data_IF_497086852222
#
_entry.id   IF_497086852222
#
_cell.length_a   1.000
_cell.length_b   1.000
_cell.length_c   1.000
_cell.angle_alpha   90.00
_cell.angle_beta   90.00
_cell.angle_gamma   90.00
#
_symmetry.space_group_name_H-M   'P 1'
#
loop_
_entity.id
_entity.type
_entity.pdbx_description
1 polymer ?
#
# COMPACT_ATOMS: atom_id res chain seq x y z
N UNK A 1 19.75 -14.91 16.02
CA UNK A 1 18.30 -14.98 15.59
C UNK A 1 18.26 -15.21 14.56
N UNK A 2 17.14 -16.02 13.40
CA UNK A 2 16.95 -16.16 12.65
C UNK A 2 16.01 -15.12 11.86
N UNK A 3 16.02 -14.64 11.03
CA UNK A 3 14.86 -14.15 9.92
C UNK A 3 15.14 -14.73 8.66
N UNK A 4 13.83 -13.90 8.00
CA UNK A 4 13.38 -14.37 6.86
C UNK A 4 13.15 -12.81 6.02
N UNK A 5 13.73 -13.32 4.77
CA UNK A 5 13.58 -12.48 3.61
C UNK A 5 12.27 -12.02 2.72
N UNK A 6 11.69 -10.77 2.87
CA UNK A 6 10.50 -10.32 2.52
C UNK A 6 10.94 -9.83 1.80
N UNK A 7 9.53 -9.25 0.76
CA UNK A 7 9.32 -7.60 0.23
C UNK A 7 8.47 -7.09 1.12
N UNK A 8 8.49 -5.86 1.32
CA UNK A 8 7.72 -4.66 1.70
C UNK A 8 7.74 -3.63 0.65
N UNK A 9 5.80 -3.98 0.46
CA UNK A 9 5.34 -2.84 -0.63
C UNK A 9 4.32 -1.31 -0.03
N UNK A 10 4.59 -0.62 -0.12
CA UNK A 10 4.06 0.63 0.22
C UNK A 10 2.85 1.22 -0.78
N UNK A 11 1.74 1.35 -0.70
CA UNK A 11 1.03 2.09 -1.51
C UNK A 11 0.25 3.15 -1.25
N UNK A 12 0.34 4.44 -1.56
CA UNK A 12 0.28 5.50 -0.85
C UNK A 12 -0.70 5.79 -2.22
N UNK A 13 -1.98 6.01 -1.53
CA UNK A 13 -3.22 6.00 -2.81
C UNK A 13 -4.69 6.86 -2.07
N UNK A 14 -5.61 7.37 -2.92
CA UNK A 14 -6.43 8.39 -2.42
C UNK A 14 -7.40 7.47 -1.28
N UNK A 15 -8.05 7.95 -0.07
CA UNK A 15 -8.61 7.40 0.56
C UNK A 15 -10.02 6.37 0.22
N UNK A 16 -10.80 7.45 -1.03
CA UNK A 16 -11.87 7.16 -1.87
C UNK A 16 -11.56 5.52 -2.18
N UNK A 17 -10.32 5.16 -2.39
CA UNK A 17 -10.05 3.56 -3.41
C UNK A 17 -9.74 2.49 -2.18
N UNK A 18 -9.48 2.56 -0.47
CA UNK A 18 -9.25 2.29 0.24
C UNK A 18 -10.29 0.52 0.18
N UNK A 19 -11.13 0.58 0.28
CA UNK A 19 -11.96 -0.54 0.26
C UNK A 19 -11.47 -1.66 -1.34
N UNK A 20 -11.80 -0.40 -1.84
CA UNK A 20 -10.98 -1.57 -2.90
C UNK A 20 -9.73 -1.64 -3.71
N UNK A 21 -9.01 -1.21 -3.11
CA UNK A 21 -7.64 -2.11 -2.60
C UNK A 21 -7.76 -2.88 -2.10
N UNK A 22 -8.06 -2.80 -0.89
CA UNK A 22 -8.13 -3.88 0.46
C UNK A 22 -9.18 -5.31 0.02
N UNK A 23 -9.93 -5.37 -0.90
CA UNK A 23 -10.82 -6.04 -1.76
C UNK A 23 -9.82 -6.81 -2.76
N UNK A 24 -8.76 -5.79 -3.44
CA UNK A 24 -8.14 -6.49 -4.53
C UNK A 24 -7.21 -7.34 -3.37
N UNK A 25 -6.63 -7.03 -2.69
CA UNK A 25 -5.25 -7.96 -1.76
C UNK A 25 -5.86 -8.67 -1.55
N UNK A 26 -6.92 -8.58 -0.96
CA UNK A 26 -7.87 -9.96 -0.19
C UNK A 26 -7.86 -11.00 -1.25
N UNK A 27 -8.50 -10.40 -2.30
CA UNK A 27 -8.60 -11.95 -3.72
C UNK A 27 -7.36 -12.02 -4.22
N UNK A 28 -6.31 -11.39 -3.86
CA UNK A 28 -4.96 -11.72 -4.32
C UNK A 28 -3.98 -12.89 -3.56
N UNK A 29 -5.10 -13.31 -2.49
CA UNK A 29 -4.24 -13.71 -1.25
C UNK A 29 -3.19 -13.12 -0.23
N UNK A 30 -3.50 -11.79 -0.51
CA UNK A 30 -2.63 -10.82 0.28
C UNK A 30 -3.70 -10.24 1.60
N UNK A 31 -3.02 -10.86 3.03
CA UNK A 31 -3.92 -10.87 4.07
C UNK A 31 -3.40 -9.82 4.76
N UNK A 32 -1.77 -9.94 5.14
CA UNK A 32 -1.30 -9.58 5.71
C UNK A 32 -0.73 -8.19 5.37
N UNK A 33 -1.55 -7.25 5.42
CA UNK A 33 -1.21 -5.30 5.32
C UNK A 33 -2.24 -4.71 6.43
N UNK A 34 -1.44 -3.56 6.49
CA UNK A 34 -1.70 -2.56 7.52
C UNK A 34 -1.76 -1.11 6.69
N UNK A 35 -2.62 -0.45 7.10
CA UNK A 35 -3.32 0.06 6.63
C UNK A 35 -3.47 2.12 7.76
N UNK A 36 -2.74 2.57 7.08
CA UNK A 36 -2.38 4.05 7.86
C UNK A 36 -2.81 5.32 7.30
N UNK A 37 -2.93 5.98 8.01
CA UNK A 37 -4.06 7.57 7.36
C UNK A 37 -2.86 8.10 7.37
N UNK A 38 -2.11 8.65 6.01
CA UNK A 38 -1.37 9.91 6.18
C UNK A 38 -1.93 11.08 6.38
N UNK A 39 -1.04 12.01 6.67
CA UNK A 39 -0.85 13.14 6.95
C UNK A 39 -1.36 14.27 6.03
N UNK A 40 -0.17 14.17 5.26
CA UNK A 40 0.50 15.30 4.00
C UNK A 40 1.13 14.58 3.15
N UNK A 41 1.70 15.71 2.44
CA UNK A 41 2.54 15.44 1.48
C UNK A 41 2.89 16.58 0.47
N UNK A 42 3.60 16.15 -0.56
CA UNK A 42 3.71 16.89 -1.44
C UNK A 42 4.15 15.87 -2.71
N UNK A 43 3.44 16.08 -4.19
CA UNK A 43 3.80 14.89 -5.17
C UNK A 43 3.95 16.32 -6.30
N UNK A 44 3.24 15.42 -7.40
CA UNK A 44 3.58 16.37 -8.57
C UNK A 44 2.41 17.42 -8.94
N UNK A 45 1.50 17.26 -8.17
CA UNK A 45 0.40 18.34 -8.13
C UNK A 45 0.69 19.14 -7.35
N UNK A 46 1.87 19.50 -6.23
CA UNK A 46 2.11 20.33 -5.42
C UNK A 46 1.58 19.53 -3.64
N UNK A 47 1.63 20.45 -2.74
CA UNK A 47 1.47 20.27 -1.75
C UNK A 47 -0.59 19.49 -1.29
N UNK A 48 -0.63 18.61 -0.35
CA UNK A 48 -1.74 18.43 -0.04
C UNK A 48 -1.38 18.00 1.53
N UNK A 49 -2.48 17.87 2.07
CA UNK A 49 -2.36 17.14 3.49
C UNK A 49 -4.34 17.47 3.90
N UNK A 50 -4.44 16.96 5.42
CA UNK A 50 -5.90 16.46 5.59
C UNK A 50 -6.89 17.35 6.17
N UNK A 51 -5.94 18.62 6.27
CA UNK A 51 -6.44 19.74 6.98
C UNK A 51 -7.26 20.80 6.21
N UNK A 52 -6.09 20.78 5.35
CA UNK A 52 -6.90 22.16 4.82
C UNK A 52 -7.40 21.57 3.14
N UNK A 53 -7.45 20.34 2.87
CA UNK A 53 -8.27 19.93 1.27
C UNK A 53 -9.49 20.08 1.37
N UNK A 54 -9.62 21.34 0.03
CA UNK A 54 -11.16 20.73 -0.39
C UNK A 54 -10.94 20.00 -1.56
N UNK A 55 -11.70 19.92 -1.64
CA UNK A 55 -11.62 18.36 -3.31
C UNK A 55 -10.27 17.23 -3.13
N UNK A 56 -10.02 17.64 -1.98
CA UNK A 56 -9.05 15.64 -1.57
C UNK A 56 -9.84 15.95 -0.31
N UNK A 57 -10.97 15.87 -0.39
CA UNK A 57 -11.40 15.81 1.55
C UNK A 57 -11.18 14.60 1.99
N UNK A 58 -11.24 13.49 1.00
CA UNK A 58 -10.79 12.36 2.10
C UNK A 58 -9.11 12.23 2.62
N UNK A 59 -8.49 12.86 1.81
CA UNK A 59 -7.16 12.73 2.08
C UNK A 59 -6.37 11.07 1.54
N UNK A 60 -5.21 11.02 1.41
CA UNK A 60 -4.23 9.67 1.64
C UNK A 60 -4.70 8.94 2.35
N UNK A 61 -4.38 7.56 1.76
CA UNK A 61 -3.95 6.76 3.05
C UNK A 61 -2.79 5.65 2.44
N UNK A 62 -2.07 5.17 3.34
CA UNK A 62 -0.95 3.89 2.94
C UNK A 62 -0.95 2.47 3.11
N UNK A 63 -0.71 1.42 2.20
CA UNK A 63 -0.93 0.66 2.77
C UNK A 63 0.39 -0.21 2.95
N UNK A 64 1.05 -0.76 4.05
CA UNK A 64 1.98 -1.50 4.04
C UNK A 64 1.58 -3.12 4.26
N UNK A 65 2.14 -3.40 2.80
CA UNK A 65 2.04 -5.11 2.73
C UNK A 65 3.56 -6.33 2.85
N UNK A 66 3.59 -6.75 3.87
CA UNK A 66 4.81 -7.44 4.08
C UNK A 66 4.62 -8.76 2.97
N UNK A 67 4.96 -9.80 2.29
CA UNK A 67 5.12 -10.70 1.54
C UNK A 67 6.11 -11.50 1.15
N UNK A 68 5.76 -13.01 0.87
CA UNK A 68 6.64 -13.65 0.42
C UNK A 68 7.66 -12.80 -1.00
N UNK A 69 9.02 -13.19 -1.65
CA UNK A 69 8.76 -13.13 -2.58
C UNK A 69 8.13 -13.55 -3.86
N UNK A 70 8.16 -14.73 -3.89
CA UNK A 70 6.85 -15.25 -4.86
C UNK A 70 5.91 -15.08 -5.23
N UNK A 71 4.94 -14.20 -3.90
CA UNK A 71 3.86 -13.61 -3.81
C UNK A 71 3.89 -12.32 -4.55
N UNK A 72 5.24 -11.79 -4.47
CA UNK A 72 5.11 -10.75 -4.42
C UNK A 72 4.43 -9.85 -6.22
N UNK A 73 4.43 -10.82 -7.81
CA UNK A 73 3.62 -10.29 -8.71
C UNK A 73 2.31 -9.91 -8.35
N UNK A 74 1.83 -11.21 -7.94
CA UNK A 74 0.18 -11.22 -8.07
C UNK A 74 -0.50 -10.53 -7.53
N UNK A 75 0.53 -9.57 -5.71
CA UNK A 75 -0.17 -8.36 -5.07
C UNK A 75 0.60 -6.87 -6.36
N UNK A 76 1.33 -7.04 -7.09
CA UNK A 76 1.54 -6.09 -8.09
C UNK A 76 0.51 -5.95 -8.93
N UNK A 77 0.43 -7.05 -9.45
CA UNK A 77 -1.15 -6.77 -10.61
C UNK A 77 -2.04 -6.69 -9.74
N UNK A 78 -2.52 -7.24 -8.82
CA UNK A 78 -3.76 -6.48 -8.38
C UNK A 78 -3.72 -4.91 -7.82
N UNK A 79 -3.00 -4.67 -7.07
CA UNK A 79 -2.58 -3.59 -6.56
C UNK A 79 -2.90 -2.28 -7.80
N UNK A 80 -1.69 -2.32 -9.07
CA UNK A 80 -1.87 -1.87 -9.99
C UNK A 80 -3.03 -1.98 -10.86
N UNK A 81 -4.06 -2.91 -11.36
CA UNK A 81 -5.18 -2.65 -11.60
C UNK A 81 -6.23 -1.48 -10.68
N UNK A 82 -5.83 -1.08 -9.42
CA UNK A 82 -6.76 -0.43 -9.16
C UNK A 82 -5.90 1.21 -9.14
N UNK A 83 -4.58 0.89 -8.72
CA UNK A 83 -3.61 2.47 -8.69
C UNK A 83 -3.77 2.99 -10.09
N UNK A 84 -3.86 2.24 -10.95
CA UNK A 84 -3.45 2.80 -12.24
C UNK A 84 -3.89 3.99 -12.55
N UNK A 85 -5.10 4.29 -12.47
CA UNK A 85 -6.00 5.28 -12.86
C UNK A 85 -6.52 6.52 -11.35
N UNK A 86 -5.23 6.41 -10.85
CA UNK A 86 -5.80 7.18 -9.70
C UNK A 86 -4.71 7.64 -9.32
N UNK A 87 -4.70 8.97 -8.22
CA UNK A 87 -3.26 9.40 -7.81
C UNK A 87 -3.16 8.08 -6.49
N UNK A 88 -1.44 7.63 -7.14
CA UNK A 88 -1.26 6.96 -5.50
C UNK A 88 0.31 6.26 -6.35
N UNK A 89 1.41 5.46 -5.74
CA UNK A 89 2.73 5.74 -5.76
C UNK A 89 3.03 4.04 -4.95
N UNK A 90 3.87 3.34 -5.71
CA UNK A 90 3.87 1.82 -5.03
C UNK A 90 5.27 2.04 -4.86
N UNK A 91 5.80 1.42 -4.05
CA UNK A 91 7.67 1.37 -3.97
C UNK A 91 7.33 -0.17 -2.78
N UNK A 92 8.82 -0.21 -3.76
CA UNK A 92 9.02 -1.70 -3.05
C UNK A 92 10.59 -2.10 -2.40
N UNK A 93 10.63 -2.18 -1.28
CA UNK A 93 11.95 -2.48 -0.45
C UNK A 93 12.23 -3.71 -0.18
N UNK A 94 13.32 -4.46 -0.09
CA UNK A 94 13.46 -5.96 0.82
C UNK A 94 13.39 -5.51 1.89
N UNK A 95 13.18 -6.78 2.96
CA UNK A 95 13.20 -6.21 4.49
C UNK A 95 13.18 -7.80 5.05
N UNK A 96 13.69 -8.06 6.30
CA UNK A 96 13.32 -9.27 6.82
C UNK A 96 12.52 -9.27 8.16
N UNK A 97 11.47 -10.11 8.13
CA UNK A 97 11.19 -10.82 9.28
C UNK A 97 11.48 -11.63 9.98
N UNK A 98 10.86 -11.46 11.25
CA UNK A 98 11.51 -12.69 12.32
C UNK A 98 10.85 -13.78 12.16
N UNK A 99 9.86 -13.94 11.80
CA UNK A 99 7.92 -14.96 12.14
C UNK A 99 7.50 -15.13 10.67
N UNK A 100 8.71 -16.23 9.91
CA UNK A 100 8.09 -16.49 8.33
C UNK A 100 6.49 -17.17 8.82
N UNK A 101 5.86 -17.79 9.79
CA UNK A 101 4.82 -18.40 9.85
C UNK A 101 3.62 -17.26 9.88
N UNK A 102 3.75 -15.64 9.82
CA UNK A 102 2.75 -14.53 10.05
C UNK A 102 3.07 -14.14 8.28
N UNK A 103 3.35 -14.55 7.50
CA UNK A 103 2.91 -13.64 5.94
C UNK A 103 3.38 -14.75 5.14
#
# INVERSE_FOLDING_TARGET
>A
MHTHKAKRVEITIEKIMQSRLSDALVKADVHGFTILPVYGGSGRSGLWDRTGQVGRAEGMVQFICIVREERLDALLTAAFKVVEKHIGVVNITDCEVLRAERF
#
